data_IF_585591448402
#
_entry.id   IF_585591448402
#
_cell.length_a   1.000
_cell.length_b   1.000
_cell.length_c   1.000
_cell.angle_alpha   90.00
_cell.angle_beta   90.00
_cell.angle_gamma   90.00
#
_symmetry.space_group_name_H-M   'P 1'
#
loop_
_entity.id
_entity.type
_entity.pdbx_description
1 polymer ?
#
# COMPACT_ATOMS: atom_id res chain seq x y z
N UNK A 1 15.31 7.20 30.35
CA UNK A 1 14.23 6.33 29.45
C UNK A 1 13.16 6.50 30.16
N UNK A 2 12.60 7.31 28.41
CA UNK A 2 11.17 7.89 28.23
C UNK A 2 10.60 6.52 28.06
N UNK A 3 8.99 5.77 28.73
CA UNK A 3 8.55 4.96 28.55
C UNK A 3 7.08 5.57 27.66
N UNK A 4 7.38 4.75 26.63
CA UNK A 4 6.30 5.58 25.52
C UNK A 4 5.03 5.00 26.56
N UNK A 5 3.62 6.12 25.88
CA UNK A 5 2.48 5.90 26.63
C UNK A 5 1.48 4.49 26.61
N UNK A 6 1.84 3.45 27.79
CA UNK A 6 1.44 2.20 27.76
C UNK A 6 -0.43 2.75 27.49
N UNK A 7 -0.93 3.72 27.97
CA UNK A 7 -2.52 4.11 27.73
C UNK A 7 -3.11 3.97 26.58
N UNK A 8 -2.08 4.11 25.41
CA UNK A 8 -2.48 4.53 24.15
C UNK A 8 -2.88 3.17 23.32
N UNK A 9 -2.09 1.90 24.10
CA UNK A 9 -2.12 0.96 24.13
C UNK A 9 -3.56 0.13 24.14
N UNK A 10 -4.61 0.85 25.22
CA UNK A 10 -5.67 0.24 25.37
C UNK A 10 -6.92 1.13 24.80
N UNK A 11 -6.74 2.01 24.43
CA UNK A 11 -7.36 2.84 23.02
C UNK A 11 -7.80 2.03 21.62
N UNK A 12 -9.47 1.89 21.43
CA UNK A 12 -9.94 1.71 20.26
C UNK A 12 -9.50 2.71 19.04
N UNK A 13 -8.52 2.41 18.08
CA UNK A 13 -8.64 3.30 16.71
C UNK A 13 -9.80 2.92 15.95
N UNK A 14 -10.17 3.98 15.66
CA UNK A 14 -11.74 3.99 15.07
C UNK A 14 -11.42 3.35 13.16
N UNK A 15 -10.41 3.97 13.01
CA UNK A 15 -9.88 3.92 11.65
C UNK A 15 -9.97 2.08 11.62
N UNK A 16 -8.93 1.34 12.10
CA UNK A 16 -8.69 0.19 12.16
C UNK A 16 -9.96 -0.95 12.25
N UNK A 17 -10.49 -0.49 13.29
CA UNK A 17 -11.99 -1.32 13.24
C UNK A 17 -12.67 -0.75 12.67
N UNK A 18 -13.45 -0.17 11.94
CA UNK A 18 -14.12 0.46 10.80
C UNK A 18 -13.60 -0.36 9.49
N UNK A 19 -12.64 -0.50 9.30
CA UNK A 19 -12.27 -1.08 7.99
C UNK A 19 -11.51 -2.90 8.43
N UNK A 20 -11.93 -3.18 9.81
CA UNK A 20 -11.45 -4.30 10.24
C UNK A 20 -10.13 -4.91 10.56
N UNK A 21 -8.97 -3.61 10.22
CA UNK A 21 -7.28 -3.69 9.51
C UNK A 21 -6.86 -4.48 11.25
N UNK A 22 -5.75 -5.06 11.13
CA UNK A 22 -4.91 -5.70 12.04
C UNK A 22 -4.11 -4.44 12.60
N UNK A 23 -4.03 -4.17 14.05
CA UNK A 23 -3.87 -2.88 14.63
C UNK A 23 -2.44 -3.54 15.47
N UNK A 24 -1.32 -3.11 15.30
CA UNK A 24 0.03 -3.26 16.35
C UNK A 24 0.49 -2.41 16.94
N UNK A 25 0.31 -2.27 17.87
CA UNK A 25 1.62 -1.43 18.60
C UNK A 25 3.12 -1.87 18.87
N UNK A 26 4.15 -1.32 18.33
CA UNK A 26 5.24 -1.44 18.14
C UNK A 26 6.45 -0.37 18.50
N UNK A 27 7.94 -0.91 19.21
CA UNK A 27 8.41 0.20 19.24
C UNK A 27 9.80 0.09 18.67
N UNK A 28 9.91 0.74 17.51
CA UNK A 28 11.00 0.93 16.71
C UNK A 28 12.48 1.29 17.45
N UNK A 29 12.35 1.98 18.64
CA UNK A 29 13.80 1.72 19.51
C UNK A 29 14.41 0.78 20.32
N UNK A 30 13.18 0.06 20.85
CA UNK A 30 13.25 -1.36 21.38
C UNK A 30 13.37 -2.64 20.64
N UNK A 31 12.53 -2.56 19.15
CA UNK A 31 11.84 -3.47 18.74
C UNK A 31 10.93 -4.38 18.84
N UNK A 32 10.34 -4.04 19.95
CA UNK A 32 8.90 -4.83 20.31
C UNK A 32 7.95 -4.77 18.99
N UNK A 33 7.81 -5.76 18.75
CA UNK A 33 6.65 -5.96 17.95
C UNK A 33 6.90 -5.74 16.36
N UNK A 34 7.87 -5.16 16.12
CA UNK A 34 8.45 -4.73 14.64
C UNK A 34 7.93 -6.57 13.75
N UNK A 35 9.25 -7.19 14.10
CA UNK A 35 9.52 -8.38 13.31
C UNK A 35 8.27 -9.06 13.28
N UNK A 36 7.42 -9.12 14.37
CA UNK A 36 5.92 -9.95 13.89
C UNK A 36 4.84 -9.01 13.40
N UNK A 37 4.95 -7.98 13.17
CA UNK A 37 4.12 -6.91 12.79
C UNK A 37 4.47 -7.20 10.75
N UNK A 38 6.01 -7.25 10.04
CA UNK A 38 6.10 -7.80 8.90
C UNK A 38 5.62 -8.90 8.74
N UNK A 39 6.12 -9.92 9.81
CA UNK A 39 6.02 -11.27 9.12
C UNK A 39 3.64 -11.49 9.22
N UNK A 40 3.53 -10.77 9.95
CA UNK A 40 1.75 -11.26 9.88
C UNK A 40 1.55 -10.33 9.21
N UNK A 41 2.49 -9.00 8.20
CA UNK A 41 1.84 -8.58 7.02
C UNK A 41 2.24 -9.30 5.64
N UNK A 42 3.47 -9.51 5.77
CA UNK A 42 3.57 -10.25 4.70
C UNK A 42 2.97 -11.97 4.47
N UNK A 43 2.28 -12.46 5.24
CA UNK A 43 1.15 -13.44 5.51
C UNK A 43 -0.16 -12.97 5.17
N UNK A 44 -0.50 -11.93 5.53
CA UNK A 44 -1.43 -11.76 4.75
C UNK A 44 -1.54 -11.48 3.35
N UNK A 45 -0.82 -10.63 2.62
CA UNK A 45 -0.36 -10.26 1.17
C UNK A 45 -0.53 -12.12 0.46
N UNK A 46 0.42 -12.44 1.23
CA UNK A 46 0.55 -13.77 0.59
C UNK A 46 -0.89 -14.69 0.53
N UNK A 47 -1.52 -14.34 1.64
CA UNK A 47 -2.54 -15.24 1.67
C UNK A 47 -3.96 -14.12 0.68
N UNK A 48 -3.48 -13.10 0.48
CA UNK A 48 -4.87 -12.69 -0.27
C UNK A 48 -4.25 -13.23 -1.40
N UNK A 49 -3.18 -12.94 -2.14
CA UNK A 49 -2.93 -13.57 -3.48
C UNK A 49 -3.05 -14.97 -4.11
N UNK A 50 -3.03 -15.36 -2.69
CA UNK A 50 -3.39 -17.20 -3.26
C UNK A 50 -5.10 -17.55 -3.10
N UNK A 51 -5.79 -17.11 -2.41
CA UNK A 51 -7.56 -17.03 -1.91
C UNK A 51 -8.35 -15.99 -2.17
N UNK A 52 -7.84 -14.70 -2.58
CA UNK A 52 -8.72 -13.61 -3.36
C UNK A 52 -8.79 -13.22 -4.64
N UNK A 53 -9.84 -13.60 -5.42
CA UNK A 53 -10.66 -13.15 -6.52
C UNK A 53 -11.48 -11.95 -6.25
N UNK A 54 -10.53 -10.64 -5.85
CA UNK A 54 -11.97 -10.00 -5.55
C UNK A 54 -11.76 -8.74 -6.66
N UNK A 55 -13.05 -7.77 -6.49
CA UNK A 55 -13.12 -6.86 -7.21
C UNK A 55 -11.59 -6.03 -7.91
N UNK A 56 -10.87 -6.09 -7.02
CA UNK A 56 -9.65 -5.46 -7.15
C UNK A 56 -8.63 -6.09 -7.98
N UNK A 57 -8.61 -7.15 -7.71
CA UNK A 57 -7.62 -8.15 -7.83
C UNK A 57 -8.20 -8.31 -9.57
N UNK A 58 -9.64 -8.58 -9.78
CA UNK A 58 -9.85 -8.79 -11.40
C UNK A 58 -9.36 -7.21 -12.14
N UNK A 59 -9.62 -6.27 -11.65
CA UNK A 59 -8.55 -4.64 -12.35
C UNK A 59 -7.60 -4.99 -12.51
N UNK A 60 -6.92 -5.46 -11.47
CA UNK A 60 -5.50 -5.04 -11.70
C UNK A 60 -5.06 -5.96 -12.80
N UNK A 61 -5.57 -7.27 -12.95
CA UNK A 61 -5.24 -8.47 -14.06
C UNK A 61 -5.76 -7.68 -15.48
N UNK A 62 -6.57 -7.55 -15.39
CA UNK A 62 -7.37 -6.67 -16.27
C UNK A 62 -6.24 -5.43 -16.84
N UNK A 63 -5.47 -5.34 -16.38
CA UNK A 63 -4.79 -3.54 -16.38
C UNK A 63 -3.61 -4.47 -17.20
N UNK A 64 -3.39 -5.35 -16.48
CA UNK A 64 -1.89 -6.08 -17.50
C UNK A 64 -2.08 -6.64 -18.18
N UNK A 65 -3.37 -7.31 -18.60
CA UNK A 65 -3.80 -7.67 -19.93
C UNK A 65 -3.97 -6.74 -21.46
N UNK A 66 -4.64 -5.41 -20.87
CA UNK A 66 -4.06 -4.14 -21.72
C UNK A 66 -2.71 -3.74 -22.06
N UNK A 67 -2.15 -3.99 -21.40
CA UNK A 67 -0.50 -3.80 -21.41
C UNK A 67 0.39 -4.77 -22.65
N UNK A 68 -0.19 -6.13 -22.16
CA UNK A 68 0.35 -6.71 -23.13
C UNK A 68 -0.20 -7.24 -24.30
N UNK A 69 -1.73 -6.81 -24.76
CA UNK A 69 -2.52 -6.40 -25.99
C UNK A 69 -1.50 -5.35 -26.77
N UNK A 70 -1.46 -4.37 -26.74
CA UNK A 70 -1.21 -3.12 -26.49
C UNK A 70 0.68 -3.57 -27.32
N UNK A 71 1.81 -4.02 -26.45
CA UNK A 71 2.43 -4.29 -26.43
C UNK A 71 2.96 -5.78 -27.72
N UNK A 72 1.67 -6.28 -28.21
CA UNK A 72 1.30 -7.82 -28.60
C UNK A 72 0.61 -7.02 -29.63
N UNK A 73 -0.20 -5.97 -30.14
CA UNK A 73 -0.21 -5.55 -31.31
C UNK A 73 0.70 -4.19 -31.70
N UNK A 74 1.89 -3.91 -31.85
CA UNK A 74 3.26 -3.99 -32.21
C UNK A 74 2.51 -2.39 -32.51
N UNK A 75 1.90 -1.76 -31.91
CA UNK A 75 1.86 -0.11 -31.52
C UNK A 75 2.86 0.42 -31.52
N UNK A 76 3.44 1.64 -31.79
CA UNK A 76 4.06 2.76 -31.31
C UNK A 76 3.79 3.23 -30.06
N UNK A 77 4.27 2.76 -29.22
CA UNK A 77 3.91 3.64 -27.09
C UNK A 77 3.52 4.94 -27.83
N UNK A 78 2.21 5.52 -27.28
CA UNK A 78 2.43 7.30 -26.97
C UNK A 78 3.10 7.27 -26.39
N UNK A 79 4.22 8.79 -27.11
CA UNK A 79 4.94 9.45 -26.18
C UNK A 79 4.64 9.63 -24.92
N UNK A 80 5.30 9.20 -24.36
CA UNK A 80 5.07 9.40 -22.52
C UNK A 80 6.13 10.83 -22.63
N UNK A 81 5.67 12.02 -23.27
CA UNK A 81 6.29 12.99 -23.55
C UNK A 81 5.99 13.62 -21.48
N UNK A 82 6.81 14.28 -21.07
CA UNK A 82 6.92 15.55 -20.09
C UNK A 82 5.30 15.64 -19.04
N UNK A 83 6.19 15.27 -17.37
CA UNK A 83 5.63 15.67 -16.59
C UNK A 83 7.06 16.25 -15.70
N UNK A 84 7.51 17.37 -16.65
CA UNK A 84 8.89 17.73 -16.02
C UNK A 84 8.56 19.57 -16.14
N UNK A 85 8.54 20.28 -14.84
CA UNK A 85 7.62 21.68 -14.96
C UNK A 85 6.35 22.27 -14.96
N UNK A 86 6.21 22.21 -13.61
CA UNK A 86 4.83 23.14 -13.34
C UNK A 86 6.15 24.37 -12.72
N UNK A 87 5.72 25.26 -14.05
CA UNK A 87 6.43 26.50 -13.41
C UNK A 87 5.25 27.23 -12.84
N UNK A 88 5.68 27.82 -11.54
CA UNK A 88 4.93 28.59 -10.73
C UNK A 88 4.79 29.82 -11.48
N UNK A 89 3.34 30.63 -11.07
CA UNK A 89 3.47 31.91 -11.82
C UNK A 89 4.26 32.67 -10.77
N UNK A 90 5.18 33.72 -11.48
CA UNK A 90 5.56 34.73 -11.16
C UNK A 90 4.91 35.59 -10.37
N UNK A 91 4.76 36.14 -8.89
CA UNK A 91 4.56 37.30 -8.41
C UNK A 91 4.30 38.78 -8.93
N UNK A 92 3.43 39.46 -9.33
CA UNK A 92 3.08 40.50 -9.32
C UNK A 92 3.48 41.48 -8.11
#
# INVERSE_FOLDING_TARGET
>A
MEVADIKVTQKSFNFARKFSLPLYFVSAADGTNVVKLFNDAIRLAVSYKQNSQDFMDEVLQELENFDLEQKAAGDPAPDREQRGAVEGPAPS
#
